data_IF_369155788612
#
_entry.id   IF_369155788612
#
_cell.length_a   1.000
_cell.length_b   1.000
_cell.length_c   1.000
_cell.angle_alpha   90.00
_cell.angle_beta   90.00
_cell.angle_gamma   90.00
#
_symmetry.space_group_name_H-M   'P 1'
#
loop_
_entity.id
_entity.type
_entity.pdbx_description
1 polymer ?
#
# COMPACT_ATOMS: atom_id res chain seq x y z
N UNK A 1 -18.88 -1.70 32.45
CA UNK A 1 -18.90 -0.85 32.00
C UNK A 1 -17.69 -1.32 31.19
N UNK A 2 -17.88 -1.38 29.24
CA UNK A 2 -17.31 -1.35 28.32
C UNK A 2 -16.54 0.05 27.82
N UNK A 3 -15.50 -0.03 28.10
CA UNK A 3 -14.46 1.06 28.06
C UNK A 3 -13.58 0.61 26.28
N UNK A 4 -14.53 1.96 25.37
CA UNK A 4 -14.06 1.89 24.11
C UNK A 4 -13.50 3.24 23.56
N UNK A 5 -12.64 3.07 23.14
CA UNK A 5 -11.99 4.58 22.57
C UNK A 5 -11.31 4.49 20.96
N UNK A 6 -11.60 5.63 20.32
CA UNK A 6 -11.15 5.57 18.95
C UNK A 6 -10.03 6.89 19.45
N UNK A 7 -8.92 6.32 18.59
CA UNK A 7 -7.63 7.46 18.51
C UNK A 7 -7.67 7.78 17.49
N UNK A 8 -6.97 9.03 16.85
CA UNK A 8 -6.71 9.50 15.86
C UNK A 8 -4.99 9.64 15.60
N UNK A 9 -4.45 8.56 15.78
CA UNK A 9 -2.80 8.97 15.13
C UNK A 9 -2.50 7.80 13.75
N UNK A 10 -1.43 8.58 13.70
CA UNK A 10 -0.48 7.18 12.72
C UNK A 10 -0.09 6.00 13.33
N UNK A 11 -0.45 5.16 12.16
CA UNK A 11 -0.05 4.05 12.84
C UNK A 11 1.24 3.63 12.77
N UNK A 12 2.13 4.00 12.38
CA UNK A 12 3.82 4.08 12.84
C UNK A 12 4.01 3.78 14.17
N UNK A 13 3.02 5.51 15.02
CA UNK A 13 3.68 6.00 16.13
C UNK A 13 1.69 5.57 17.32
N UNK A 14 1.45 4.84 17.19
CA UNK A 14 0.22 4.14 17.98
C UNK A 14 0.66 4.61 19.35
N UNK A 15 0.22 5.50 19.85
CA UNK A 15 -0.05 6.11 21.39
C UNK A 15 -0.82 5.15 22.52
N UNK A 16 -0.33 3.89 21.97
CA UNK A 16 -0.52 3.15 23.22
C UNK A 16 0.89 2.66 23.75
N UNK A 17 1.27 2.58 25.08
CA UNK A 17 2.31 1.73 25.60
C UNK A 17 2.42 0.49 25.09
N UNK A 18 3.81 0.01 25.04
CA UNK A 18 4.45 -1.38 24.72
C UNK A 18 3.43 -2.64 25.62
N UNK A 19 3.78 -3.54 25.04
CA UNK A 19 3.20 -4.86 25.34
C UNK A 19 1.75 -4.79 26.18
N UNK A 20 0.81 -3.58 25.49
CA UNK A 20 -0.76 -3.68 26.48
C UNK A 20 -1.63 -4.37 25.74
N UNK A 21 -1.57 -4.55 24.02
CA UNK A 21 -2.38 -4.95 23.62
C UNK A 21 -2.47 -6.75 23.44
N UNK A 22 -3.68 -6.74 23.49
CA UNK A 22 -3.94 -8.51 23.06
C UNK A 22 -4.18 -9.23 21.97
N UNK A 23 -5.28 -8.34 21.31
CA UNK A 23 -5.42 -8.69 20.03
C UNK A 23 -5.57 -7.90 19.05
N UNK A 24 -5.09 -7.57 17.86
CA UNK A 24 -4.91 -6.81 16.56
C UNK A 24 -5.65 -7.50 15.37
N UNK A 25 -7.06 -6.81 15.20
CA UNK A 25 -7.54 -7.16 13.95
C UNK A 25 -7.61 -5.91 12.84
N UNK A 26 -6.93 -6.28 11.93
CA UNK A 26 -6.69 -5.33 10.56
C UNK A 26 -6.80 -5.60 8.92
N UNK A 27 -7.58 -4.35 8.78
CA UNK A 27 -7.44 -4.89 7.08
C UNK A 27 -6.34 -3.51 6.81
N UNK A 28 -5.18 -3.84 6.38
CA UNK A 28 -4.38 -2.39 5.46
C UNK A 28 -5.03 -1.88 4.21
N UNK A 29 -4.57 -0.86 3.83
CA UNK A 29 -4.79 -0.09 2.50
C UNK A 29 -4.41 -1.21 1.43
N UNK A 30 -5.12 -1.61 0.20
CA UNK A 30 -5.12 -2.31 -0.45
C UNK A 30 -4.01 -1.44 -1.48
N UNK A 31 -2.62 -2.24 -2.20
CA UNK A 31 -2.23 -1.74 -3.07
C UNK A 31 -3.11 -0.93 -4.20
N UNK A 32 -2.37 0.16 -4.89
CA UNK A 32 -2.98 0.44 -5.71
C UNK A 32 -4.61 1.33 -6.12
N UNK A 33 -5.26 1.11 -4.75
CA UNK A 33 -6.97 1.07 -5.17
C UNK A 33 -7.62 2.16 -4.86
N UNK A 34 -6.94 2.53 -3.56
CA UNK A 34 -7.83 3.50 -2.84
C UNK A 34 -6.77 4.76 -2.42
N UNK A 35 -7.31 6.33 -2.32
CA UNK A 35 -6.92 7.71 -2.46
C UNK A 35 -8.01 7.67 -1.70
N UNK A 36 -7.87 8.32 0.22
CA UNK A 36 -8.86 8.48 1.01
C UNK A 36 -9.01 10.28 0.85
N UNK A 37 -9.90 10.80 0.72
CA UNK A 37 -10.05 12.11 0.62
C UNK A 37 -9.85 12.91 2.08
N UNK A 38 -9.14 13.78 2.21
CA UNK A 38 -9.12 14.59 3.63
C UNK A 38 -7.80 14.28 4.21
N UNK A 39 -7.27 12.99 3.87
CA UNK A 39 -5.82 12.17 4.76
C UNK A 39 -4.57 13.45 3.94
N UNK A 40 -3.59 13.95 4.70
CA UNK A 40 -2.99 14.20 3.99
C UNK A 40 -1.35 13.43 3.85
N UNK A 41 -0.98 13.68 2.56
CA UNK A 41 0.17 12.52 2.50
C UNK A 41 1.37 12.65 3.35
N UNK A 42 1.72 11.22 3.92
CA UNK A 42 2.93 10.92 5.19
C UNK A 42 4.33 10.66 4.22
N UNK A 43 5.15 11.34 5.01
CA UNK A 43 6.64 10.97 4.01
C UNK A 43 6.99 9.76 4.99
N UNK A 44 7.77 8.81 4.27
CA UNK A 44 8.48 7.09 4.33
C UNK A 44 9.45 7.19 4.47
N UNK A 45 10.40 6.60 5.26
CA UNK A 45 12.01 6.29 5.05
C UNK A 45 12.67 7.65 5.27
N UNK A 46 13.98 7.86 4.94
CA UNK A 46 14.88 8.78 4.64
C UNK A 46 15.62 8.96 5.57
N UNK A 47 16.23 10.30 5.79
CA UNK A 47 17.23 10.56 6.67
C UNK A 47 16.19 11.19 8.07
N UNK A 48 16.39 10.97 9.52
CA UNK A 48 15.62 12.21 10.76
C UNK A 48 16.05 12.73 10.83
N UNK A 49 17.07 13.73 10.06
CA UNK A 49 17.27 15.08 9.87
C UNK A 49 16.93 15.75 9.07
N UNK A 50 16.73 15.20 7.84
CA UNK A 50 16.61 15.93 6.40
C UNK A 50 15.49 17.00 6.38
N UNK A 51 15.44 18.20 5.71
CA UNK A 51 14.32 18.97 5.97
C UNK A 51 13.69 18.48 4.69
N UNK A 52 13.94 17.83 4.14
CA UNK A 52 13.59 17.36 2.63
C UNK A 52 13.17 18.35 1.68
N UNK A 53 13.67 17.59 0.55
CA UNK A 53 13.17 18.46 -0.99
C UNK A 53 12.57 17.62 -1.95
N UNK A 54 11.54 18.46 -2.13
CA UNK A 54 10.87 17.72 -3.48
C UNK A 54 11.17 18.39 -4.42
N UNK A 55 11.48 18.14 -5.78
CA UNK A 55 12.03 18.85 -6.58
C UNK A 55 11.10 18.40 -7.90
N UNK A 56 11.31 18.95 -8.79
CA UNK A 56 10.41 18.68 -10.15
C UNK A 56 11.06 17.33 -10.66
N UNK A 57 10.73 16.20 -11.32
CA UNK A 57 10.91 14.89 -11.58
C UNK A 57 12.69 15.18 -12.02
N UNK A 58 13.16 14.26 -11.26
CA UNK A 58 14.68 13.78 -11.41
C UNK A 58 14.57 11.98 -11.94
N UNK A 59 14.25 11.16 -12.77
CA UNK A 59 15.43 10.16 -12.70
C UNK A 59 16.46 9.56 -13.12
N UNK A 60 16.99 9.31 -11.88
CA UNK A 60 18.40 8.53 -11.89
C UNK A 60 19.53 9.92 -11.97
N UNK A 61 19.91 10.17 -10.76
CA UNK A 61 21.68 10.39 -11.07
C UNK A 61 22.29 9.27 -10.09
N UNK A 62 23.11 8.13 -10.74
CA UNK A 62 23.81 7.06 -10.07
C UNK A 62 24.56 7.59 -8.73
N UNK A 63 23.74 6.95 -7.32
CA UNK A 63 24.99 7.31 -6.44
C UNK A 63 25.97 6.72 -7.21
N UNK A 64 27.40 7.01 -7.33
CA UNK A 64 29.11 6.88 -7.40
C UNK A 64 29.11 5.97 -5.94
N UNK A 65 30.04 4.62 -5.98
CA UNK A 65 29.40 4.15 -5.33
C UNK A 65 30.97 4.22 -3.78
N UNK A 66 30.36 3.74 -2.52
CA UNK A 66 31.17 3.76 -1.97
C UNK A 66 31.25 2.55 -1.24
N UNK A 67 32.16 1.81 -1.45
CA UNK A 67 32.51 -0.03 -0.97
C UNK A 67 31.66 -0.33 0.14
N UNK A 68 30.69 -0.82 0.69
CA UNK A 68 30.56 -1.28 2.07
C UNK A 68 29.13 -2.01 1.72
N UNK A 69 29.36 -3.36 2.13
CA UNK A 69 28.55 -4.08 2.43
C UNK A 69 27.65 -4.30 3.49
N UNK A 70 26.10 -3.87 3.15
CA UNK A 70 25.23 -4.51 3.79
C UNK A 70 23.91 -5.08 2.98
N UNK A 71 23.98 -6.61 2.81
CA UNK A 71 23.08 -7.25 2.38
C UNK A 71 22.09 -7.60 3.18
N UNK A 72 20.82 -6.75 3.02
CA UNK A 72 19.27 -6.44 3.25
C UNK A 72 18.74 -6.54 2.22
N UNK A 73 17.32 -6.84 2.51
CA UNK A 73 16.28 -6.68 1.83
C UNK A 73 16.62 -4.76 1.22
N UNK A 74 16.36 -4.45 1.95
CA UNK A 74 16.47 -2.50 2.14
C UNK A 74 17.22 -2.50 0.32
N UNK A 75 18.88 -2.62 0.53
CA UNK A 75 19.69 -2.39 -0.65
C UNK A 75 18.94 -2.81 -2.14
N UNK A 76 17.92 -3.92 -1.70
CA UNK A 76 17.67 -3.97 -3.40
C UNK A 76 16.45 -3.34 -4.08
N UNK A 77 15.94 -2.41 -2.69
CA UNK A 77 15.05 -1.83 -3.10
C UNK A 77 15.11 -0.36 -3.99
N UNK A 78 16.47 -0.12 -3.64
CA UNK A 78 16.98 1.47 -3.94
C UNK A 78 17.26 1.22 -5.59
N UNK A 79 17.64 -0.24 -5.79
CA UNK A 79 18.42 -0.59 -7.25
C UNK A 79 17.54 -0.67 -7.99
N UNK A 80 16.11 -1.53 -7.79
CA UNK A 80 15.19 -1.01 -8.21
C UNK A 80 14.44 0.27 -9.42
N UNK A 81 14.59 0.76 -8.61
CA UNK A 81 14.02 2.37 -8.97
C UNK A 81 14.87 2.98 -9.83
N UNK A 82 15.73 2.17 -9.99
CA UNK A 82 16.48 2.36 -12.05
C UNK A 82 15.31 1.85 -12.89
N UNK A 83 14.46 2.60 -13.76
CA UNK A 83 13.97 2.65 -15.16
C UNK A 83 12.27 2.19 -14.77
N UNK A 84 11.51 3.31 -14.84
CA UNK A 84 10.70 3.82 -15.84
C UNK A 84 9.55 4.89 -15.50
N UNK A 85 10.40 6.42 -15.80
CA UNK A 85 9.56 7.06 -15.30
C UNK A 85 9.73 7.81 -17.05
N UNK A 86 8.43 7.92 -17.80
CA UNK A 86 8.71 8.42 -18.79
C UNK A 86 7.09 9.14 -19.21
N UNK A 87 7.52 10.46 -18.82
CA UNK A 87 6.44 11.67 -18.78
C UNK A 87 5.27 11.15 -18.40
N UNK A 88 4.99 12.71 -17.72
CA UNK A 88 3.48 13.68 -18.42
C UNK A 88 3.49 14.67 -16.86
N UNK A 89 3.85 16.19 -17.47
CA UNK A 89 2.96 17.09 -16.35
C UNK A 89 3.85 17.71 -15.15
N UNK A 90 4.66 18.35 -15.29
CA UNK A 90 4.82 19.70 -14.10
C UNK A 90 4.63 19.12 -12.62
N UNK A 91 4.28 18.14 -12.54
CA UNK A 91 4.33 17.47 -10.63
C UNK A 91 5.58 17.69 -10.10
N UNK A 92 5.58 17.83 -9.11
CA UNK A 92 6.65 17.64 -7.91
C UNK A 92 6.96 16.21 -7.85
N UNK A 93 8.38 15.90 -8.14
CA UNK A 93 8.68 14.24 -7.46
C UNK A 93 7.91 13.79 -6.02
N UNK A 94 7.23 12.68 -6.03
CA UNK A 94 7.22 11.92 -4.74
C UNK A 94 8.36 11.43 -4.16
N UNK A 95 9.59 11.40 -4.30
CA UNK A 95 10.56 11.29 -3.73
C UNK A 95 11.39 12.70 -3.65
N UNK A 96 11.96 12.32 -2.29
CA UNK A 96 12.91 13.35 -1.31
C UNK A 96 14.38 13.22 -2.76
N UNK A 97 14.58 14.64 -2.41
CA UNK A 97 16.35 14.70 -4.11
C UNK A 97 17.19 14.59 -2.85
N UNK A 98 17.17 14.88 -1.38
CA UNK A 98 18.26 14.84 -0.40
C UNK A 98 18.44 13.25 -0.13
N UNK A 99 17.73 12.47 0.42
CA UNK A 99 17.47 11.00 1.27
C UNK A 99 16.95 9.90 0.73
N UNK A 100 15.78 10.51 -0.31
CA UNK A 100 15.21 9.31 -0.61
C UNK A 100 14.44 8.99 -0.41
N UNK A 101 13.52 9.41 0.81
CA UNK A 101 12.35 9.60 1.32
C UNK A 101 11.21 9.72 0.51
N UNK A 102 10.07 8.55 0.46
CA UNK A 102 8.89 8.97 -0.47
C UNK A 102 7.91 9.87 0.44
N UNK A 103 6.96 10.55 -0.58
CA UNK A 103 6.04 11.30 0.23
C UNK A 103 4.76 10.49 -0.50
N UNK A 104 3.63 10.11 0.26
CA UNK A 104 2.59 9.58 -0.30
C UNK A 104 1.96 8.99 0.38
N UNK A 105 0.68 8.45 0.29
CA UNK A 105 -0.22 7.74 1.04
C UNK A 105 -0.06 6.08 0.97
N UNK A 106 0.07 5.51 2.24
CA UNK A 106 0.07 3.99 2.14
C UNK A 106 -0.95 3.42 1.43
N UNK A 107 -0.73 2.54 0.60
CA UNK A 107 -1.35 1.88 -1.07
C UNK A 107 -1.20 2.41 -2.02
N UNK A 108 -0.54 3.33 -2.21
CA UNK A 108 -0.79 4.50 -3.52
C UNK A 108 1.47 4.39 -3.99
N UNK A 109 2.11 3.67 -3.38
CA UNK A 109 3.82 3.51 -3.67
C UNK A 109 3.59 2.79 -4.62
N UNK A 110 4.53 3.63 -5.53
CA UNK A 110 5.01 3.27 -6.65
C UNK A 110 5.54 1.75 -7.31
N UNK A 111 5.93 1.02 -6.43
CA UNK A 111 6.29 -0.42 -6.60
C UNK A 111 5.51 -0.82 -5.37
N UNK A 112 5.33 -2.53 -5.74
CA UNK A 112 4.67 -3.45 -4.25
C UNK A 112 6.09 -3.39 -3.46
N UNK A 113 7.01 -3.39 -3.83
CA UNK A 113 8.39 -3.91 -2.78
C UNK A 113 8.49 -2.49 -1.83
N UNK A 114 8.40 -0.92 -2.33
CA UNK A 114 8.29 -0.16 -1.60
C UNK A 114 6.60 0.10 -0.80
N UNK A 115 5.60 -0.60 -1.37
CA UNK A 115 4.11 -0.73 0.13
C UNK A 115 4.52 -1.69 1.04
N UNK A 116 5.70 -3.07 0.32
CA UNK A 116 5.47 -3.78 1.44
C UNK A 116 6.49 -3.45 2.46
N UNK A 117 7.53 -2.70 2.18
CA UNK A 117 8.27 -2.07 3.32
C UNK A 117 7.60 -1.15 4.34
N UNK A 118 6.59 -0.22 3.55
CA UNK A 118 5.96 0.74 4.29
C UNK A 118 4.57 -0.32 5.48
N UNK A 119 4.40 -1.09 5.15
CA UNK A 119 3.65 -1.76 5.74
C UNK A 119 4.57 -2.67 7.25
N UNK A 120 5.82 -3.41 6.41
CA UNK A 120 6.11 -3.54 7.39
C UNK A 120 6.45 -2.83 8.84
N UNK A 121 7.17 -1.10 8.17
CA UNK A 121 7.04 0.05 9.76
C UNK A 121 6.06 -0.20 10.08
N UNK A 122 4.67 -0.49 9.85
CA UNK A 122 3.62 -0.27 10.57
C UNK A 122 3.21 -1.33 11.41
N UNK A 123 3.60 -2.60 11.13
CA UNK A 123 3.44 -4.11 12.27
C UNK A 123 4.55 -3.84 12.47
N UNK A 124 5.87 -2.93 13.00
CA UNK A 124 6.99 -3.08 14.27
C UNK A 124 6.18 -2.41 15.06
N UNK A 125 5.33 -0.91 14.72
CA UNK A 125 4.60 -0.29 16.12
C UNK A 125 3.51 -1.48 16.48
N UNK A 126 2.69 -2.27 15.41
CA UNK A 126 1.89 -3.16 15.76
C UNK A 126 2.14 -3.91 16.97
N UNK A 127 3.55 -4.88 16.76
CA UNK A 127 4.17 -5.60 17.20
C UNK A 127 4.81 -4.92 18.72
N UNK A 128 4.83 -3.72 18.88
CA UNK A 128 5.61 -3.00 19.84
C UNK A 128 4.79 -2.85 20.61
N UNK A 129 2.97 -2.63 20.30
CA UNK A 129 1.83 -2.57 21.62
C UNK A 129 1.44 -3.88 21.60
N UNK A 130 1.90 -4.52 21.23
CA UNK A 130 1.27 -5.94 21.39
C UNK A 130 1.81 -6.76 22.47
N UNK A 131 1.66 -7.42 22.99
CA UNK A 131 1.86 -8.68 24.36
C UNK A 131 2.90 -9.39 23.60
N UNK A 132 3.66 -9.96 24.60
CA UNK A 132 4.26 -11.19 24.07
C UNK A 132 3.35 -12.69 23.90
N UNK A 133 1.99 -12.67 24.57
CA UNK A 133 1.08 -14.02 24.12
C UNK A 133 -0.01 -13.37 22.94
N UNK A 134 0.37 -12.28 22.70
CA UNK A 134 -1.13 -11.68 21.68
C UNK A 134 -0.91 -11.89 20.25
N UNK A 135 -1.83 -11.75 19.35
CA UNK A 135 -2.11 -12.29 18.08
C UNK A 135 -2.62 -11.13 17.82
N UNK A 136 -1.95 -11.21 16.35
CA UNK A 136 -2.57 -10.01 15.26
C UNK A 136 -2.87 -11.25 13.83
N UNK A 137 -4.06 -10.50 13.60
CA UNK A 137 -5.14 -10.61 12.60
C UNK A 137 -4.96 -9.65 11.20
N UNK A 138 -3.98 -10.34 10.33
CA UNK A 138 -3.81 -9.18 9.52
C UNK A 138 -5.17 -9.62 7.88
N UNK A 139 -6.18 -9.37 7.73
CA UNK A 139 -7.00 -9.17 6.36
C UNK A 139 -6.05 -8.42 5.50
N UNK A 140 -6.28 -9.12 3.97
CA UNK A 140 -5.30 -8.46 2.90
C UNK A 140 -5.70 -9.45 1.85
N UNK A 141 -6.25 -8.87 0.75
CA UNK A 141 -5.96 -9.55 -0.22
C UNK A 141 -4.94 -9.19 -1.74
N UNK A 142 -5.10 -9.71 -2.96
CA UNK A 142 -4.16 -9.32 -3.60
C UNK A 142 -4.58 -7.83 -4.46
N UNK A 143 -3.39 -7.65 -5.19
CA UNK A 143 -4.34 -6.42 -6.03
C UNK A 143 -3.86 -7.24 -7.30
N UNK A 144 -3.88 -6.78 -8.79
CA UNK A 144 -3.37 -6.75 -10.00
C UNK A 144 -2.48 -5.70 -10.31
N UNK A 145 -1.46 -5.91 -11.04
CA UNK A 145 -0.60 -5.38 -11.16
C UNK A 145 -1.36 -3.91 -12.49
N UNK A 146 -2.36 -3.55 -12.93
CA UNK A 146 -2.91 -2.89 -13.95
C UNK A 146 -4.44 -3.20 -13.25
N UNK A 147 -5.06 -2.10 -13.25
CA UNK A 147 -6.40 -2.13 -13.06
C UNK A 147 -7.23 -0.49 -12.78
N UNK A 148 -7.88 0.39 -13.56
CA UNK A 148 -8.87 1.67 -13.20
C UNK A 148 -8.48 1.93 -11.89
N UNK A 149 -7.89 3.29 -11.52
CA UNK A 149 -8.54 3.75 -10.53
C UNK A 149 -9.81 3.64 -10.27
N UNK A 150 -10.81 3.36 -9.24
CA UNK A 150 -12.38 3.08 -9.84
C UNK A 150 -12.95 4.23 -9.85
N UNK A 151 -12.91 5.02 -10.93
CA UNK A 151 -14.18 5.94 -11.36
C UNK A 151 -15.02 5.13 -10.99
N UNK A 152 -16.47 5.89 -10.97
CA UNK A 152 -17.71 5.30 -10.81
C UNK A 152 -17.77 5.31 -12.79
N UNK A 153 -17.77 4.12 -12.90
CA UNK A 153 -18.05 3.94 -14.29
C UNK A 153 -19.61 3.53 -14.34
N UNK A 154 -20.09 3.68 -15.37
CA UNK A 154 -21.96 3.17 -14.99
C UNK A 154 -21.70 2.00 -15.81
N UNK A 155 -20.55 0.78 -15.84
CA UNK A 155 -20.85 -0.56 -15.60
C UNK A 155 -20.22 -1.09 -14.84
N UNK A 156 -20.10 -0.60 -13.83
CA UNK A 156 -20.12 -1.49 -12.36
C UNK A 156 -21.72 -1.79 -11.98
N UNK A 157 -21.93 -2.92 -12.75
CA UNK A 157 -23.84 -3.32 -12.79
C UNK A 157 -23.76 -4.24 -11.14
N UNK A 158 -23.56 -3.57 -10.17
CA UNK A 158 -23.71 -3.86 -8.94
C UNK A 158 -24.66 -3.06 -8.37
N UNK A 159 -25.35 -1.89 -8.51
CA UNK A 159 -26.39 -1.34 -8.37
C UNK A 159 -27.43 -0.91 -9.13
N UNK A 160 -28.96 -1.22 -9.20
CA UNK A 160 -29.72 -0.77 -9.59
C UNK A 160 -30.56 0.41 -9.40
N UNK A 161 -29.59 1.38 -10.05
CA UNK A 161 -29.45 2.70 -10.24
C UNK A 161 -30.70 2.66 -11.67
N UNK A 162 -31.43 3.43 -11.89
CA UNK A 162 -32.48 3.88 -12.80
C UNK A 162 -31.65 4.23 -13.81
N UNK A 163 -31.49 3.91 -15.39
CA UNK A 163 -30.42 4.21 -16.28
C UNK A 163 -30.47 5.57 -16.50
N UNK A 164 -29.76 6.63 -16.88
CA UNK A 164 -29.97 7.70 -17.69
C UNK A 164 -30.26 7.37 -18.99
N UNK A 165 -30.93 8.16 -19.78
CA UNK A 165 -31.18 7.70 -21.45
C UNK A 165 -30.31 7.68 -22.61
N UNK A 166 -30.60 7.30 -23.15
CA UNK A 166 -29.64 6.81 -24.37
C UNK A 166 -28.88 7.59 -24.95
N UNK A 167 -28.45 8.96 -24.48
CA UNK A 167 -28.20 9.79 -25.84
C UNK A 167 -27.29 11.41 -25.12
N UNK A 168 -26.57 10.89 -24.12
CA UNK A 168 -26.19 12.18 -23.67
C UNK A 168 -24.41 11.33 -23.59
N UNK A 169 -23.55 11.53 -24.42
CA UNK A 169 -22.54 11.05 -24.86
C UNK A 169 -21.25 12.37 -24.08
N UNK A 170 -21.53 11.53 -22.54
CA UNK A 170 -20.00 12.18 -21.74
C UNK A 170 -19.14 11.82 -22.58
N UNK A 171 -18.33 12.75 -22.74
CA UNK A 171 -16.40 12.29 -23.05
C UNK A 171 -16.11 12.01 -21.91
N UNK A 172 -16.10 11.13 -21.51
CA UNK A 172 -15.34 10.75 -20.82
C UNK A 172 -13.87 10.08 -21.05
N UNK A 173 -13.08 11.38 -20.63
CA UNK A 173 -11.30 11.36 -21.11
C UNK A 173 -11.21 10.34 -20.73
N UNK A 174 -9.79 9.82 -21.10
CA UNK A 174 -8.85 8.50 -20.86
C UNK A 174 -9.12 8.24 -19.80
N UNK A 175 -10.04 6.86 -18.81
CA UNK A 175 -9.73 7.03 -17.39
C UNK A 175 -8.38 6.71 -17.24
N UNK A 176 -7.17 7.18 -16.70
CA UNK A 176 -6.06 7.04 -16.51
C UNK A 176 -6.13 5.64 -15.70
N UNK A 177 -5.05 4.70 -16.29
CA UNK A 177 -5.36 3.28 -15.53
C UNK A 177 -3.54 2.89 -14.92
N UNK A 178 -3.51 3.18 -13.78
CA UNK A 178 -2.16 3.33 -13.51
C UNK A 178 -1.23 1.62 -14.11
N UNK A 179 -0.29 2.60 -14.43
CA UNK A 179 0.74 1.46 -15.35
C UNK A 179 1.16 0.51 -14.77
N UNK A 180 1.64 -0.73 -14.79
CA UNK A 180 1.73 -1.77 -14.47
C UNK A 180 2.95 -1.51 -13.36
N UNK A 181 3.25 -2.09 -12.29
CA UNK A 181 4.78 -1.79 -11.65
C UNK A 181 5.63 -2.76 -12.41
N UNK A 182 7.25 -2.03 -12.36
CA UNK A 182 8.39 -2.71 -12.44
C UNK A 182 8.38 -3.85 -12.13
N UNK A 183 8.49 -4.67 -13.44
CA UNK A 183 8.91 -6.43 -13.62
C UNK A 183 7.74 -7.01 -13.20
N UNK A 184 5.88 -6.74 -13.81
CA UNK A 184 5.15 -7.35 -13.65
C UNK A 184 4.27 -6.74 -14.98
N UNK A 185 3.34 -8.07 -15.22
CA UNK A 185 2.89 -7.20 -17.10
C UNK A 185 1.72 -6.97 -16.63
N UNK A 186 0.59 -6.23 -17.02
CA UNK A 186 -0.77 -5.84 -16.94
C UNK A 186 -1.33 -7.24 -16.10
N UNK A 187 -2.15 -6.82 -15.50
CA UNK A 187 -2.99 -7.67 -14.79
C UNK A 187 -2.01 -9.26 -14.38
N UNK A 188 -1.45 -8.81 -14.24
CA UNK A 188 -0.93 -10.26 -13.06
C UNK A 188 -1.08 -9.92 -11.56
N UNK A 189 -1.45 -10.83 -10.84
CA UNK A 189 -1.13 -11.03 -9.67
C UNK A 189 0.28 -10.13 -8.82
N UNK A 190 0.03 -9.31 -7.96
CA UNK A 190 0.85 -8.62 -7.60
C UNK A 190 1.74 -9.46 -6.47
N UNK A 191 1.15 -10.54 -5.70
CA UNK A 191 1.33 -11.35 -4.88
C UNK A 191 1.40 -10.21 -3.11
N UNK A 192 0.78 -9.61 -3.37
CA UNK A 192 0.59 -8.87 -2.24
C UNK A 192 0.63 -9.77 -0.76
N UNK A 193 -0.64 -10.10 -0.56
CA UNK A 193 -0.07 -11.73 0.47
C UNK A 193 1.02 -12.29 1.04
N UNK A 194 1.75 -12.96 -0.16
CA UNK A 194 2.75 -13.53 -0.13
C UNK A 194 3.55 -13.03 0.35
N UNK A 195 4.12 -11.76 -0.67
CA UNK A 195 5.42 -10.82 -0.21
C UNK A 195 5.33 -10.11 1.29
N UNK A 196 4.00 -9.96 1.82
CA UNK A 196 3.61 -9.60 3.14
C UNK A 196 4.20 -10.34 4.04
N UNK A 197 3.85 -11.53 4.11
CA UNK A 197 4.21 -12.58 4.68
C UNK A 197 5.33 -12.95 5.20
N UNK A 198 6.29 -13.26 3.94
CA UNK A 198 7.75 -13.41 3.57
C UNK A 198 8.28 -12.49 4.69
N UNK A 199 8.17 -10.93 4.33
CA UNK A 199 8.87 -10.04 4.59
C UNK A 199 8.43 -9.37 6.41
N UNK A 200 7.11 -9.95 7.30
CA UNK A 200 6.79 -10.00 8.24
C UNK A 200 7.89 -11.05 8.88
N UNK A 201 8.12 -12.57 8.57
CA UNK A 201 9.02 -13.54 8.80
C UNK A 201 10.30 -13.11 9.03
N UNK A 202 10.70 -12.04 7.84
CA UNK A 202 12.29 -11.48 7.87
C UNK A 202 12.38 -10.65 8.88
N UNK A 203 11.36 -9.58 9.42
CA UNK A 203 11.08 -9.02 10.78
C UNK A 203 11.38 -9.64 11.57
N UNK A 204 10.87 -11.09 11.87
CA UNK A 204 10.88 -11.45 13.47
C UNK A 204 9.25 -11.72 13.72
N UNK A 205 8.35 -11.77 12.30
CA UNK A 205 6.89 -12.00 13.40
C UNK A 205 7.27 -14.18 13.32
N UNK A 206 5.70 -14.37 13.13
CA UNK A 206 5.58 -16.21 13.14
C UNK A 206 4.17 -15.63 12.47
N UNK A 207 4.38 -16.16 11.45
CA UNK A 207 3.02 -17.03 10.75
C UNK A 207 2.43 -18.06 11.12
N UNK A 208 1.44 -17.87 11.78
CA UNK A 208 0.36 -19.27 12.44
C UNK A 208 -0.14 -19.86 11.42
N UNK A 209 -0.81 -19.37 10.78
CA UNK A 209 -2.12 -19.67 9.80
C UNK A 209 -1.85 -18.61 8.77
N UNK A 210 -2.52 -19.33 6.88
CA UNK A 210 -3.37 -18.57 6.24
C UNK A 210 -4.43 -19.20 6.04
N UNK A 211 -5.63 -18.17 6.63
CA UNK A 211 -6.94 -18.39 6.29
C UNK A 211 -7.44 -18.10 4.85
N UNK A 212 -7.92 -18.47 4.15
CA UNK A 212 -8.64 -18.52 2.93
C UNK A 212 -9.78 -17.65 3.11
N UNK A 213 -10.20 -16.38 3.23
CA UNK A 213 -11.54 -15.78 3.15
C UNK A 213 -12.29 -16.02 2.17
N UNK A 214 -13.17 -17.11 2.00
CA UNK A 214 -13.69 -17.48 0.05
C UNK A 214 -15.12 -15.85 0.54
N UNK A 215 -14.58 -14.90 0.25
CA UNK A 215 -16.10 -13.59 0.23
C UNK A 215 -16.91 -13.70 -0.28
N UNK A 216 -16.95 -14.62 -2.04
CA UNK A 216 -18.06 -14.84 -2.30
C UNK A 216 -19.09 -15.69 -2.10
N UNK A 217 -18.91 -16.39 -0.96
CA UNK A 217 -19.48 -17.43 -0.09
C UNK A 217 -20.18 -17.05 1.16
N UNK A 218 -19.32 -15.29 1.53
CA UNK A 218 -20.07 -15.08 2.84
C UNK A 218 -20.96 -15.35 3.37
N UNK A 219 -22.22 -14.52 2.41
CA UNK A 219 -23.43 -14.00 2.51
C UNK A 219 -24.67 -14.83 1.72
N UNK A 220 -24.16 -15.98 1.73
CA UNK A 220 -25.66 -16.36 0.47
C UNK A 220 -26.03 -17.60 1.21
N UNK A 221 -27.33 -18.21 0.98
CA UNK A 221 -27.55 -19.50 0.83
C UNK A 221 -27.24 -20.67 -0.22
N UNK A 222 -26.64 -20.26 -1.47
CA UNK A 222 -26.39 -20.86 -2.56
C UNK A 222 -25.29 -20.08 -3.01
N UNK A 223 -25.15 -18.77 -3.14
CA UNK A 223 -23.30 -18.22 -3.40
C UNK A 223 -24.13 -16.40 -4.05
N UNK A 224 -22.67 -15.77 -3.01
CA UNK A 224 -23.22 -13.99 -2.85
C UNK A 224 -22.16 -13.62 -3.07
N UNK A 225 -21.16 -13.04 -4.38
CA UNK A 225 -20.24 -12.10 -4.34
C UNK A 225 -19.05 -12.35 -5.35
N UNK A 226 -18.41 -11.35 -6.26
CA UNK A 226 -17.85 -11.26 -7.32
C UNK A 226 -16.28 -11.91 -6.78
N UNK A 227 -15.65 -13.02 -7.88
CA UNK A 227 -14.58 -12.97 -8.23
C UNK A 227 -13.62 -11.44 -8.32
#
# INVERSE_FOLDING_TARGET
MNHWAILHADARRIPLADETVQCVVTSPPYFGLRQYSGVEPSVWGGQAECEHEWGESVCGRAFSGGDGATSGLMGTVQAQLKGTDQRHDGGQSAFCQRCGAWRGMLGLEPTVELFIAHLVEVFRDVRRVLRSDGVCWIVIADSYASGGLGGASEKSRLHGGQGVGPNEKIKQGPIASRPAPPGLKPKDLCLVPARLALALQADGWWIRSDIIWAKGVSFCETYSGSV
#
